data_IF_322058124687
#
_entry.id   IF_322058124687
#
_cell.length_a   1.000
_cell.length_b   1.000
_cell.length_c   1.000
_cell.angle_alpha   90.00
_cell.angle_beta   90.00
_cell.angle_gamma   90.00
#
_symmetry.space_group_name_H-M   'P 1'
#
loop_
_entity.id
_entity.type
_entity.pdbx_description
1 polymer ?
#
# COMPACT_ATOMS: atom_id res chain seq x y z
N UNK A 1 -16.70 14.54 -21.06
CA UNK A 1 -16.27 13.54 -19.96
C UNK A 1 -17.09 12.38 -20.31
N UNK A 2 -15.96 11.57 -19.76
CA UNK A 2 -16.89 9.91 -19.22
C UNK A 2 -17.04 9.82 -17.89
N UNK A 3 -17.70 8.92 -17.77
CA UNK A 3 -17.74 8.12 -16.14
C UNK A 3 -18.02 6.69 -16.65
N UNK A 4 -17.20 5.59 -16.25
CA UNK A 4 -17.62 4.37 -16.62
C UNK A 4 -18.27 4.08 -15.49
N UNK A 5 -19.65 3.09 -16.07
CA UNK A 5 -20.43 2.59 -14.98
C UNK A 5 -20.39 0.77 -15.11
N UNK A 6 -20.16 0.56 -16.18
CA UNK A 6 -19.60 -0.92 -16.04
C UNK A 6 -18.72 -1.34 -17.16
N UNK A 7 -17.88 -2.16 -17.62
CA UNK A 7 -16.67 -2.62 -18.10
C UNK A 7 -15.34 -2.16 -17.92
N UNK A 8 -14.38 -2.39 -18.97
CA UNK A 8 -12.93 -1.76 -18.46
C UNK A 8 -12.67 -1.14 -20.15
N UNK A 9 -11.92 0.31 -20.14
CA UNK A 9 -10.80 0.33 -21.02
C UNK A 9 -9.72 0.72 -21.16
N UNK A 10 -8.88 0.56 -21.99
CA UNK A 10 -7.80 0.97 -21.91
C UNK A 10 -7.21 1.71 -22.55
N UNK A 11 -6.24 2.79 -21.79
CA UNK A 11 -5.77 4.15 -22.17
C UNK A 11 -4.55 3.75 -23.27
N UNK A 12 -4.31 4.53 -24.07
CA UNK A 12 -2.84 4.14 -25.15
C UNK A 12 -2.59 5.74 -25.73
N UNK A 13 -1.50 5.27 -25.68
CA UNK A 13 -0.51 7.25 -25.63
C UNK A 13 0.32 7.00 -27.12
N UNK A 14 0.69 7.54 -27.89
CA UNK A 14 1.48 7.69 -29.40
C UNK A 14 2.37 8.81 -28.63
N UNK A 15 3.60 7.96 -28.45
CA UNK A 15 5.08 8.73 -27.98
C UNK A 15 6.00 8.68 -29.03
N UNK A 16 6.51 9.52 -29.14
CA UNK A 16 7.75 9.08 -30.30
C UNK A 16 9.35 8.58 -29.23
N UNK A 17 9.59 7.42 -30.28
CA UNK A 17 10.38 6.52 -29.37
C UNK A 17 11.82 7.58 -30.06
N UNK A 18 12.92 8.04 -28.69
CA UNK A 18 13.73 8.82 -29.27
C UNK A 18 15.27 8.18 -29.96
N UNK A 19 15.40 6.77 -29.66
CA UNK A 19 16.32 6.24 -30.28
C UNK A 19 15.92 5.95 -32.24
N UNK A 20 14.53 5.63 -32.05
CA UNK A 20 14.13 5.32 -33.61
C UNK A 20 13.53 6.65 -34.64
N UNK A 21 12.79 7.44 -33.50
CA UNK A 21 12.08 8.84 -34.40
C UNK A 21 10.90 8.15 -34.79
N UNK A 22 10.35 6.71 -34.50
CA UNK A 22 9.15 6.28 -34.98
C UNK A 22 8.43 6.76 -33.95
N UNK A 23 7.16 6.66 -34.30
CA UNK A 23 5.88 6.98 -33.63
C UNK A 23 5.39 5.46 -32.55
N UNK A 24 5.58 5.38 -31.75
CA UNK A 24 4.98 4.01 -30.78
C UNK A 24 3.65 4.16 -29.76
N UNK A 25 3.04 3.12 -30.21
CA UNK A 25 1.88 3.29 -29.13
C UNK A 25 1.89 2.77 -28.12
N UNK A 26 2.08 3.29 -27.03
CA UNK A 26 1.94 2.58 -25.41
C UNK A 26 0.90 2.73 -24.93
N UNK A 27 0.79 1.67 -24.34
CA UNK A 27 -0.32 0.96 -23.22
C UNK A 27 0.01 2.00 -22.07
N UNK A 28 -0.77 2.62 -21.67
CA UNK A 28 -0.19 3.63 -20.08
C UNK A 28 -0.87 3.16 -19.01
N UNK A 29 -2.15 2.24 -19.29
CA UNK A 29 -3.24 1.77 -18.03
C UNK A 29 -4.55 1.16 -18.53
N UNK A 30 -5.52 0.43 -17.71
CA UNK A 30 -6.77 0.46 -17.48
C UNK A 30 -7.41 1.29 -17.03
N UNK A 31 -8.65 1.56 -17.02
CA UNK A 31 -9.60 2.09 -15.82
C UNK A 31 -11.20 1.55 -16.28
N UNK A 32 -11.65 1.06 -14.88
CA UNK A 32 -12.56 0.07 -14.33
C UNK A 32 -13.99 1.24 -14.48
N UNK A 33 -15.00 0.24 -13.73
CA UNK A 33 -15.98 0.99 -12.88
C UNK A 33 -15.65 2.29 -12.21
N UNK A 34 -16.23 3.47 -12.38
CA UNK A 34 -16.30 4.37 -11.00
C UNK A 34 -14.99 5.40 -11.34
N UNK A 35 -14.11 5.14 -12.30
CA UNK A 35 -13.14 5.89 -12.87
C UNK A 35 -13.66 6.72 -14.61
N UNK A 36 -13.04 8.12 -14.11
CA UNK A 36 -13.27 9.04 -15.16
C UNK A 36 -12.49 9.39 -16.17
N UNK A 37 -12.45 10.14 -17.38
CA UNK A 37 -11.47 10.28 -18.17
C UNK A 37 -12.16 11.47 -19.21
N UNK A 38 -10.94 12.14 -20.35
CA UNK A 38 -11.69 13.04 -20.78
C UNK A 38 -12.04 14.86 -19.90
N UNK A 39 -11.85 14.56 -18.95
CA UNK A 39 -11.76 16.05 -17.97
C UNK A 39 -10.59 16.57 -17.94
N UNK A 40 -9.31 16.75 -17.97
CA UNK A 40 -8.21 17.10 -18.38
C UNK A 40 -8.41 17.88 -19.71
N UNK A 41 -9.02 17.22 -20.78
CA UNK A 41 -9.10 18.44 -22.00
C UNK A 41 -10.07 19.48 -21.78
N UNK A 42 -11.24 18.86 -20.96
CA UNK A 42 -12.15 19.95 -20.67
C UNK A 42 -11.87 21.08 -20.06
N UNK A 43 -10.96 20.67 -18.39
CA UNK A 43 -10.41 21.98 -17.91
C UNK A 43 -9.66 22.62 -18.62
N UNK A 44 -8.72 21.92 -18.86
CA UNK A 44 -7.53 22.88 -19.68
C UNK A 44 -7.66 23.74 -20.95
N UNK A 45 -8.66 23.25 -21.55
CA UNK A 45 -9.37 23.56 -23.43
C UNK A 45 -8.06 23.08 -24.36
N UNK A 46 -7.52 21.73 -23.96
CA UNK A 46 -6.67 21.25 -24.59
C UNK A 46 -7.14 20.22 -25.30
N UNK A 47 -6.79 19.78 -26.25
CA UNK A 47 -6.54 18.50 -27.18
C UNK A 47 -6.44 17.29 -26.59
N UNK A 48 -6.89 16.44 -26.66
CA UNK A 48 -7.10 15.04 -26.11
C UNK A 48 -5.70 14.44 -26.36
N UNK A 49 -5.16 14.33 -25.26
CA UNK A 49 -3.63 13.39 -25.10
C UNK A 49 -3.60 12.05 -25.40
N UNK A 50 -4.88 11.07 -25.04
CA UNK A 50 -5.12 9.93 -24.95
C UNK A 50 -6.02 9.19 -25.43
N UNK A 51 -5.49 8.44 -26.04
CA UNK A 51 -6.55 7.33 -26.97
C UNK A 51 -7.13 6.40 -25.68
N UNK A 52 -8.50 6.42 -25.47
CA UNK A 52 -9.14 5.38 -24.94
C UNK A 52 -9.88 4.53 -25.80
N UNK A 53 -9.68 2.48 -25.76
CA UNK A 53 -10.41 2.15 -26.26
C UNK A 53 -11.18 0.57 -25.27
N UNK A 54 -12.15 0.55 -25.75
CA UNK A 54 -13.04 -0.53 -24.95
C UNK A 54 -12.06 -1.67 -24.83
N UNK A 55 -12.01 -2.95 -23.51
CA UNK A 55 -11.58 -4.08 -23.71
C UNK A 55 -12.54 -5.24 -23.73
N UNK A 56 -13.87 -4.49 -22.66
CA UNK A 56 -14.82 -5.49 -22.85
C UNK A 56 -15.94 -4.49 -23.31
N UNK A 57 -17.46 -5.16 -22.99
CA UNK A 57 -18.65 -4.14 -23.04
C UNK A 57 -18.71 -3.28 -22.09
N UNK A 58 -18.57 -2.00 -22.46
CA UNK A 58 -18.79 -0.80 -21.48
C UNK A 58 -20.15 -0.17 -21.66
N UNK A 59 -20.65 0.09 -20.22
CA UNK A 59 -21.62 1.31 -20.32
C UNK A 59 -20.99 2.91 -19.50
N UNK A 60 -21.40 3.80 -20.50
CA UNK A 60 -20.60 5.15 -20.15
C UNK A 60 -21.76 5.83 -20.22
N UNK A 61 -21.15 6.83 -18.83
CA UNK A 61 -22.00 8.30 -18.84
C UNK A 61 -21.17 9.62 -19.61
N UNK A 62 -21.93 10.10 -20.44
CA UNK A 62 -21.31 10.97 -20.93
C UNK A 62 -22.38 12.34 -20.63
N UNK A 63 -20.95 13.28 -20.03
CA UNK A 63 -21.26 15.03 -19.44
C UNK A 63 -20.62 15.40 -21.00
N UNK A 64 -21.41 16.46 -21.02
CA UNK A 64 -21.24 17.38 -22.62
C UNK A 64 -20.47 18.81 -21.64
N UNK A 65 -19.78 19.38 -22.55
CA UNK A 65 -18.89 20.68 -21.98
C UNK A 65 -19.54 21.66 -21.20
N UNK A 66 -20.72 22.14 -21.63
CA UNK A 66 -21.82 22.68 -21.08
C UNK A 66 -21.94 22.12 -19.87
N UNK A 67 -22.74 21.01 -19.24
CA UNK A 67 -22.91 20.68 -18.26
C UNK A 67 -21.63 20.48 -17.30
N UNK A 68 -20.38 19.93 -17.81
CA UNK A 68 -19.20 19.91 -16.75
C UNK A 68 -19.11 21.25 -16.19
N UNK A 69 -18.90 22.45 -17.26
CA UNK A 69 -18.75 23.91 -16.64
C UNK A 69 -19.79 24.96 -15.87
N UNK A 70 -21.09 24.35 -15.81
CA UNK A 70 -22.13 24.65 -15.11
C UNK A 70 -21.80 23.75 -13.29
N UNK A 71 -21.76 22.15 -13.79
CA UNK A 71 -22.26 21.38 -12.70
C UNK A 71 -20.72 21.18 -11.61
N UNK A 72 -19.62 20.85 -12.68
CA UNK A 72 -18.25 20.32 -12.01
C UNK A 72 -17.53 20.87 -11.65
N UNK A 73 -17.25 21.76 -12.97
CA UNK A 73 -15.93 22.31 -12.86
C UNK A 73 -15.77 23.42 -10.99
N UNK A 74 -16.44 24.05 -11.15
CA UNK A 74 -16.56 24.79 -9.63
C UNK A 74 -15.86 23.85 -8.45
N UNK A 75 -16.43 22.21 -8.04
CA UNK A 75 -15.99 21.92 -7.23
C UNK A 75 -15.13 21.16 -7.75
N UNK A 76 -14.73 20.96 -8.99
CA UNK A 76 -13.11 20.03 -9.06
C UNK A 76 -12.14 21.42 -8.53
N UNK A 77 -12.41 22.96 -9.12
CA UNK A 77 -11.28 23.71 -8.75
C UNK A 77 -11.29 23.73 -7.25
N UNK A 78 -12.45 23.72 -6.26
CA UNK A 78 -12.32 23.92 -4.87
C UNK A 78 -11.41 22.50 -4.38
N UNK A 79 -12.11 21.88 -4.81
CA UNK A 79 -10.63 19.87 -4.48
C UNK A 79 -9.74 20.43 -4.58
N UNK A 80 -9.10 21.22 -5.41
CA UNK A 80 -8.29 21.49 -5.80
C UNK A 80 -6.61 21.74 -4.59
N UNK A 81 -7.62 22.54 -3.60
CA UNK A 81 -6.97 23.30 -2.39
C UNK A 81 -6.45 22.27 -1.65
N UNK A 82 -7.37 21.63 -1.20
CA UNK A 82 -7.23 20.27 -0.15
C UNK A 82 -6.39 19.46 -0.90
N UNK A 83 -6.22 19.21 -2.54
CA UNK A 83 -5.40 18.25 -3.00
C UNK A 83 -3.99 19.06 -2.99
N UNK A 84 -3.89 19.86 -3.85
CA UNK A 84 -2.62 20.82 -3.77
C UNK A 84 -1.64 20.72 -1.94
N UNK A 85 -2.20 21.22 -1.16
CA UNK A 85 -1.96 20.98 0.29
C UNK A 85 -1.30 19.99 0.70
N UNK A 86 -2.62 18.80 0.27
CA UNK A 86 -1.74 17.39 0.20
C UNK A 86 -0.28 16.90 -0.48
N UNK A 87 -0.54 17.32 -2.11
CA UNK A 87 0.87 16.76 -2.51
C UNK A 87 2.13 18.01 -1.91
N UNK A 88 2.01 18.88 -1.58
CA UNK A 88 3.37 19.84 -1.28
C UNK A 88 3.64 19.02 0.37
N UNK A 89 3.15 18.22 1.02
CA UNK A 89 3.46 17.02 1.93
C UNK A 89 4.55 16.07 1.69
N UNK A 90 4.43 16.01 -0.08
CA UNK A 90 5.87 14.98 -0.51
C UNK A 90 6.94 15.57 -1.25
N UNK A 91 7.98 15.26 -1.02
CA UNK A 91 9.34 16.20 -1.70
C UNK A 91 8.92 15.62 -3.37
N UNK A 92 8.42 14.56 -3.32
CA UNK A 92 8.73 13.95 -4.95
C UNK A 92 8.22 14.91 -6.06
N UNK A 93 7.27 15.30 -5.39
CA UNK A 93 6.48 16.37 -6.38
C UNK A 93 7.08 17.97 -6.39
N UNK A 94 7.96 17.99 -5.51
CA UNK A 94 8.65 19.70 -5.74
C UNK A 94 9.21 19.65 -6.92
N UNK A 95 9.14 19.36 -7.86
CA UNK A 95 10.27 19.28 -9.29
C UNK A 95 9.39 19.81 -10.18
N UNK A 96 7.61 20.09 -9.75
CA UNK A 96 6.70 19.96 -10.68
C UNK A 96 6.33 21.19 -11.26
N UNK A 97 5.99 21.78 -12.63
CA UNK A 97 5.20 22.96 -12.81
C UNK A 97 3.90 22.89 -12.08
N UNK A 98 3.34 24.41 -11.93
CA UNK A 98 1.83 24.32 -11.82
C UNK A 98 0.94 23.93 -12.89
N UNK A 99 1.23 23.84 -14.32
CA UNK A 99 0.13 22.63 -14.60
C UNK A 99 -0.23 21.32 -14.96
N UNK A 100 1.86 20.60 -14.12
CA UNK A 100 1.97 19.27 -14.07
C UNK A 100 0.63 18.97 -12.74
N UNK A 101 0.77 19.86 -11.36
CA UNK A 101 0.04 19.92 -10.32
C UNK A 101 -1.31 19.87 -10.55
N UNK A 102 -1.58 20.79 -11.23
CA UNK A 102 -2.92 20.75 -11.69
C UNK A 102 -3.75 19.83 -12.30
N UNK A 103 -2.98 19.06 -13.16
CA UNK A 103 -3.63 17.90 -13.88
C UNK A 103 -3.48 16.85 -12.97
N UNK A 104 -2.43 16.63 -11.94
CA UNK A 104 -2.84 15.33 -10.83
C UNK A 104 -3.86 15.94 -10.11
N UNK A 105 -4.22 17.03 -9.28
CA UNK A 105 -4.82 17.23 -8.74
C UNK A 105 -6.71 16.86 -9.15
N UNK A 106 -6.27 17.60 -10.54
CA UNK A 106 -7.87 16.85 -11.06
C UNK A 106 -8.22 15.44 -11.04
N UNK A 107 -7.13 14.75 -11.56
CA UNK A 107 -7.59 13.27 -11.89
C UNK A 107 -6.87 12.57 -10.35
N UNK A 108 -6.45 13.19 -9.35
CA UNK A 108 -6.01 12.41 -8.26
C UNK A 108 -7.67 12.42 -6.86
N UNK A 109 -7.02 11.62 -6.06
CA UNK A 109 -9.17 11.43 -4.74
C UNK A 109 -8.22 11.12 -3.62
N UNK A 110 -8.95 12.12 -2.46
CA UNK A 110 -8.58 11.57 -1.30
C UNK A 110 -9.32 10.53 -0.85
N UNK A 111 -9.03 9.46 -0.36
CA UNK A 111 -9.83 8.06 -0.04
C UNK A 111 -9.17 8.15 1.87
N UNK A 112 -10.42 7.92 2.56
CA UNK A 112 -10.43 7.62 3.90
C UNK A 112 -10.89 5.80 4.09
N UNK A 113 -10.23 5.35 4.51
CA UNK A 113 -10.18 4.24 4.79
C UNK A 113 -10.39 3.72 6.57
N UNK A 114 -10.85 3.00 6.85
CA UNK A 114 -11.57 2.86 7.81
C UNK A 114 -10.10 1.23 8.65
N UNK A 115 -10.38 1.53 10.11
CA UNK A 115 -9.33 0.48 10.20
C UNK A 115 -9.46 -1.03 10.24
N UNK A 116 -8.55 -1.81 9.94
CA UNK A 116 -8.61 -3.03 9.28
C UNK A 116 -8.91 -3.64 7.72
N UNK A 117 -9.09 -2.05 6.94
CA UNK A 117 -9.54 -2.22 5.46
C UNK A 117 -8.44 -2.17 5.12
N UNK A 118 -9.00 -3.09 3.87
CA UNK A 118 -7.80 -3.92 2.73
C UNK A 118 -7.30 -2.76 1.51
N UNK A 119 -5.78 -1.86 1.79
CA UNK A 119 -6.29 -0.62 1.12
C UNK A 119 -5.72 -1.47 -0.54
N UNK A 120 -5.13 -2.57 -0.87
CA UNK A 120 -4.59 -3.20 -2.04
C UNK A 120 -4.02 -4.57 -1.31
N UNK A 121 -4.66 -5.47 -2.49
CA UNK A 121 -4.06 -6.66 -2.16
C UNK A 121 -4.80 -8.09 -3.23
N UNK A 122 -4.58 -8.81 -3.71
CA UNK A 122 -5.48 -10.27 -3.95
C UNK A 122 -6.84 -9.47 -4.54
N UNK A 123 -6.60 -8.75 -5.80
CA UNK A 123 -7.66 -8.25 -6.81
C UNK A 123 -8.69 -7.39 -6.08
N UNK A 124 -8.46 -7.11 -4.41
CA UNK A 124 -9.04 -6.05 -3.81
C UNK A 124 -7.78 -4.88 -4.04
N UNK A 125 -8.91 -3.77 -4.11
CA UNK A 125 -8.17 -2.09 -4.06
C UNK A 125 -8.45 -1.38 -5.27
N UNK A 126 -7.62 -0.12 -5.43
CA UNK A 126 -7.87 0.44 -6.61
C UNK A 126 -6.65 0.07 -7.05
N UNK A 127 -6.38 -0.65 -7.99
CA UNK A 127 -5.03 -1.41 -8.73
C UNK A 127 -4.76 -0.48 -9.65
N UNK A 128 -5.24 0.37 -10.62
CA UNK A 128 -4.81 1.53 -10.99
C UNK A 128 -4.59 2.91 -10.18
N UNK A 129 -4.05 2.58 -9.56
CA UNK A 129 -3.57 4.15 -8.55
C UNK A 129 -2.67 3.55 -7.16
N UNK A 130 -1.63 4.82 -7.12
CA UNK A 130 -0.98 4.67 -6.14
C UNK A 130 -1.00 5.67 -5.45
N UNK A 131 -0.61 4.86 -4.01
CA UNK A 131 -1.29 5.55 -2.55
C UNK A 131 -0.04 6.10 -2.18
N UNK A 132 -0.64 7.60 -1.82
CA UNK A 132 0.13 8.03 -0.64
C UNK A 132 -0.33 8.33 0.56
N UNK A 133 0.26 7.77 1.32
CA UNK A 133 -0.34 8.45 2.86
C UNK A 133 -0.21 9.53 3.53
N UNK A 134 -1.32 10.28 3.85
CA UNK A 134 -1.40 11.47 4.22
C UNK A 134 -1.45 11.07 5.44
N UNK A 135 -1.95 10.37 6.40
CA UNK A 135 -2.11 10.06 7.67
C UNK A 135 -2.95 8.67 7.95
N UNK A 136 -1.97 8.37 9.46
CA UNK A 136 -2.44 6.75 9.66
C UNK A 136 -1.45 6.24 9.75
N UNK A 137 -1.77 4.71 10.02
CA UNK A 137 -0.81 3.58 9.92
C UNK A 137 -1.16 2.42 8.99
N UNK A 138 -0.68 1.61 7.64
CA UNK A 138 -0.91 0.27 6.90
C UNK A 138 0.00 0.05 7.22
N UNK A 139 0.34 -1.38 6.92
CA UNK A 139 0.60 -2.92 7.34
C UNK A 139 1.03 -3.59 6.49
N UNK A 140 2.01 -4.17 5.52
CA UNK A 140 1.78 -5.34 4.34
C UNK A 140 2.19 -6.24 5.31
N UNK A 141 1.07 -7.22 4.86
CA UNK A 141 0.94 -8.60 5.49
C UNK A 141 1.00 -9.46 3.86
N UNK A 142 2.14 -10.87 4.78
CA UNK A 142 2.23 -11.81 3.10
C UNK A 142 1.37 -12.98 4.15
N UNK A 143 0.95 -13.20 3.23
CA UNK A 143 0.67 -15.22 3.87
C UNK A 143 1.42 -15.98 3.73
N UNK A 144 1.56 -16.97 3.99
CA UNK A 144 1.59 -18.60 3.48
C UNK A 144 1.14 -19.46 3.89
N UNK A 145 0.82 -20.70 3.16
CA UNK A 145 0.51 -21.53 3.15
C UNK A 145 2.04 -22.33 3.77
N UNK A 146 1.44 -23.13 5.27
CA UNK A 146 2.31 -24.04 5.85
C UNK A 146 1.65 -25.61 6.35
N UNK A 147 2.26 -26.09 5.83
CA UNK A 147 1.59 -28.00 5.73
C UNK A 147 2.57 -28.66 6.89
N UNK A 148 1.21 -29.09 8.13
CA UNK A 148 2.27 -29.55 9.54
C UNK A 148 3.44 -30.76 8.93
N UNK A 149 3.10 -31.34 7.59
CA UNK A 149 4.40 -32.09 6.94
C UNK A 149 5.08 -31.43 6.32
N UNK A 150 6.62 -30.89 6.68
CA UNK A 150 7.45 -30.33 5.81
C UNK A 150 7.88 -30.94 4.20
N UNK A 151 7.26 -32.06 4.29
CA UNK A 151 7.49 -32.70 2.99
C UNK A 151 7.12 -32.26 1.90
N UNK A 152 5.72 -31.78 2.21
CA UNK A 152 5.03 -31.21 1.29
C UNK A 152 5.15 -29.93 0.26
N UNK A 153 6.18 -28.88 1.18
CA UNK A 153 5.88 -27.97 0.67
C UNK A 153 7.18 -28.00 0.16
N UNK A 154 8.38 -29.05 -0.09
CA UNK A 154 9.29 -29.04 -1.49
C UNK A 154 8.83 -29.44 -2.93
N UNK A 155 7.55 -29.84 -2.88
CA UNK A 155 6.72 -30.11 -4.30
C UNK A 155 6.67 -28.54 -5.30
N UNK A 156 7.22 -28.76 -6.44
CA UNK A 156 6.30 -27.69 -7.38
C UNK A 156 4.73 -27.24 -7.60
N UNK A 157 4.45 -26.35 -7.74
CA UNK A 157 2.94 -26.20 -7.76
C UNK A 157 2.65 -26.38 -9.06
N UNK A 158 2.08 -27.19 -9.20
CA UNK A 158 1.21 -27.62 -10.42
C UNK A 158 -0.03 -26.51 -11.29
N UNK A 159 -0.24 -26.45 -12.00
CA UNK A 159 -0.79 -25.12 -12.46
C UNK A 159 -2.60 -25.39 -13.10
N UNK A 160 -3.16 -26.59 -12.07
CA UNK A 160 -4.30 -26.61 -12.69
C UNK A 160 -4.98 -26.44 -11.11
N UNK A 161 -5.80 -25.71 -11.41
CA UNK A 161 -7.00 -25.22 -10.20
C UNK A 161 -8.06 -26.75 -9.87
N UNK A 162 -8.15 -26.55 -8.29
CA UNK A 162 -8.60 -27.84 -7.64
C UNK A 162 -7.40 -28.33 -6.76
N UNK A 163 -6.85 -27.76 -5.66
CA UNK A 163 -6.40 -28.57 -4.97
C UNK A 163 -7.21 -28.38 -3.44
N UNK A 164 -7.91 -29.81 -3.57
CA UNK A 164 -8.70 -29.62 -2.13
C UNK A 164 -7.23 -29.94 -1.21
N UNK A 165 -7.21 -28.83 -0.50
CA UNK A 165 -5.66 -28.41 0.68
C UNK A 165 -6.13 -29.67 1.79
N UNK A 166 -5.03 -30.54 2.14
CA UNK A 166 -5.00 -31.27 3.19
C UNK A 166 -5.28 -30.86 4.31
N UNK A 167 -6.10 -31.44 5.05
CA UNK A 167 -6.46 -30.93 6.69
C UNK A 167 -5.32 -30.44 7.36
N UNK A 168 -4.29 -30.65 6.94
CA UNK A 168 -3.20 -30.23 7.73
C UNK A 168 -2.47 -28.86 7.56
N UNK A 169 -3.23 -28.56 6.38
CA UNK A 169 -2.73 -26.51 5.70
C UNK A 169 -3.07 -25.65 6.39
N UNK A 170 -2.24 -24.99 7.09
CA UNK A 170 -2.43 -23.71 8.01
C UNK A 170 -2.33 -22.56 7.24
N UNK A 171 -2.67 -21.41 6.93
CA UNK A 171 -2.17 -20.05 6.31
C UNK A 171 -1.94 -19.05 7.41
N UNK A 172 -0.54 -18.65 7.49
CA UNK A 172 0.22 -17.66 8.40
C UNK A 172 0.39 -16.47 7.33
N UNK A 173 -0.07 -15.31 8.48
CA UNK A 173 0.30 -13.86 8.66
C UNK A 173 1.34 -13.60 8.64
N UNK A 174 2.17 -13.05 7.79
CA UNK A 174 3.49 -11.92 8.34
C UNK A 174 3.80 -11.04 7.81
N UNK A 175 3.47 -10.22 9.25
CA UNK A 175 4.07 -8.72 9.05
C UNK A 175 4.94 -8.49 8.52
N UNK A 176 5.46 -7.90 7.10
CA UNK A 176 6.58 -7.36 6.44
C UNK A 176 6.95 -6.21 7.17
N UNK A 177 5.85 -4.94 6.75
CA UNK A 177 6.95 -3.53 6.96
C UNK A 177 5.23 -2.83 7.17
N UNK A 178 5.56 -1.55 8.11
CA UNK A 178 4.43 -0.44 8.01
C UNK A 178 5.06 0.22 7.62
N UNK A 179 4.07 0.99 6.85
CA UNK A 179 4.26 2.74 5.86
C UNK A 179 3.30 3.52 7.30
N UNK A 180 4.01 4.42 6.99
CA UNK A 180 3.91 5.72 8.04
C UNK A 180 3.41 6.85 6.84
N UNK A 181 2.90 7.98 7.47
CA UNK A 181 2.77 9.17 6.85
C UNK A 181 4.15 9.38 6.13
N UNK A 182 3.67 10.16 4.88
CA UNK A 182 4.69 10.27 3.60
C UNK A 182 5.34 8.88 2.64
N UNK A 183 4.70 8.05 3.11
CA UNK A 183 4.81 6.37 2.72
C UNK A 183 3.65 6.50 1.07
N UNK A 184 4.66 5.88 0.30
CA UNK A 184 3.76 5.41 -1.03
C UNK A 184 3.86 4.20 -1.38
N UNK A 185 2.81 3.86 -1.98
CA UNK A 185 2.72 2.29 -2.75
C UNK A 185 1.91 2.13 -4.06
N UNK A 186 1.62 1.48 -4.25
CA UNK A 186 1.04 0.75 -5.71
C UNK A 186 1.77 1.27 -6.78
N UNK A 187 2.99 1.41 -6.83
CA UNK A 187 4.19 1.75 -8.12
C UNK A 187 4.05 0.53 -9.18
N UNK A 188 3.62 -0.61 -8.57
CA UNK A 188 3.53 -1.94 -9.33
C UNK A 188 4.72 -2.54 -8.67
N UNK A 189 5.12 -2.87 -7.37
CA UNK A 189 6.19 -3.69 -6.69
C UNK A 189 5.42 -4.66 -6.93
N UNK A 190 6.25 -5.79 -6.37
CA UNK A 190 5.69 -7.22 -6.04
C UNK A 190 4.59 -7.45 -4.73
N UNK A 191 3.59 -7.86 -5.18
CA UNK A 191 2.58 -7.81 -4.47
C UNK A 191 2.34 -9.16 -4.28
N UNK A 192 2.67 -10.02 -4.89
CA UNK A 192 2.22 -12.08 -5.00
C UNK A 192 2.07 -12.18 -3.43
N UNK A 193 0.80 -12.83 -3.29
CA UNK A 193 0.73 -13.15 -1.87
C UNK A 193 0.53 -11.90 -0.62
N UNK A 194 0.55 -10.70 -1.47
CA UNK A 194 0.65 -9.63 -0.03
C UNK A 194 -0.41 -9.15 -0.15
N UNK A 195 -1.12 -8.38 1.26
CA UNK A 195 -2.18 -7.19 1.39
C UNK A 195 -2.16 -6.32 2.17
N UNK A 196 -2.14 -5.10 1.30
CA UNK A 196 -1.97 -3.91 2.92
C UNK A 196 -3.41 -3.58 3.39
N UNK A 197 -3.03 -3.34 4.36
CA UNK A 197 -4.05 -3.09 5.65
C UNK A 197 -3.87 -2.43 6.43
N UNK A 198 -4.77 -1.15 6.56
CA UNK A 198 -4.87 -0.53 7.46
C UNK A 198 -5.08 -1.28 8.88
N UNK A 199 -4.11 -0.46 9.71
CA UNK A 199 -4.32 -0.79 11.02
C UNK A 199 -4.73 0.02 12.03
N UNK A 200 -4.61 1.78 11.64
CA UNK A 200 -5.36 2.53 12.14
C UNK A 200 -6.56 3.58 10.91
N UNK A 201 -7.41 3.85 11.32
CA UNK A 201 -7.68 4.84 9.97
C UNK A 201 -6.69 5.36 9.43
N UNK A 202 -7.06 5.31 8.28
CA UNK A 202 -5.83 5.81 7.02
C UNK A 202 -6.23 6.19 6.20
N UNK A 203 -5.90 8.17 5.86
CA UNK A 203 -6.13 8.70 4.92
C UNK A 203 -4.83 8.55 3.65
N UNK A 204 -5.30 8.48 2.54
CA UNK A 204 -4.12 8.20 1.44
C UNK A 204 -5.09 9.27 0.25
N UNK A 205 -4.16 9.92 -0.70
CA UNK A 205 -4.03 10.57 -1.99
C UNK A 205 -3.66 9.37 -3.12
N UNK A 206 -4.42 9.42 -3.23
CA UNK A 206 -4.54 8.27 -4.63
C UNK A 206 -4.52 8.81 -6.15
N UNK A 207 -3.08 9.02 -6.60
CA UNK A 207 -3.35 9.46 -7.96
C UNK A 207 -2.72 8.15 -9.17
N UNK A 208 -3.71 8.13 -10.16
CA UNK A 208 -3.74 7.26 -11.28
C UNK A 208 -2.36 6.82 -11.62
N UNK A 209 -1.97 5.60 -11.48
CA UNK A 209 -0.93 4.80 -11.82
C UNK A 209 0.10 5.51 -13.62
N UNK A 210 -1.03 5.16 -14.07
CA UNK A 210 -0.34 5.57 -15.57
C UNK A 210 0.29 7.15 -15.83
N UNK A 211 -0.79 7.86 -15.24
CA UNK A 211 -0.30 9.45 -15.55
C UNK A 211 1.10 9.78 -14.38
N UNK A 212 0.75 9.22 -13.48
CA UNK A 212 2.64 9.22 -12.34
C UNK A 212 3.27 9.06 -13.09
N UNK A 213 3.26 7.80 -14.11
CA UNK A 213 4.47 7.10 -14.41
C UNK A 213 4.52 8.06 -15.86
N UNK A 214 3.78 8.49 -16.25
CA UNK A 214 4.44 9.26 -17.46
C UNK A 214 4.81 10.56 -16.98
N UNK A 215 5.04 10.99 -15.67
CA UNK A 215 5.46 12.58 -15.25
C UNK A 215 6.18 12.50 -13.95
N UNK A 216 7.23 10.82 -14.96
CA UNK A 216 8.45 10.57 -13.96
C UNK A 216 9.75 10.50 -14.29
N UNK A 217 9.84 12.27 -13.76
CA UNK A 217 11.04 13.27 -13.24
C UNK A 217 11.58 12.44 -13.07
N UNK A 218 13.67 12.36 -13.56
CA UNK A 218 14.61 12.06 -12.76
C UNK A 218 14.38 10.25 -12.01
N UNK A 219 13.47 9.99 -13.14
CA UNK A 219 13.10 8.09 -12.84
C UNK A 219 12.90 7.91 -11.24
N UNK A 220 12.55 8.89 -10.59
CA UNK A 220 12.05 8.82 -9.09
C UNK A 220 11.29 7.26 -9.00
N UNK A 221 9.99 7.12 -9.63
CA UNK A 221 8.99 6.21 -9.18
C UNK A 221 9.43 4.96 -9.72
N UNK A 222 10.45 5.00 -10.54
CA UNK A 222 11.68 3.52 -10.88
C UNK A 222 12.58 2.93 -9.48
N UNK A 223 13.10 3.88 -8.70
CA UNK A 223 14.12 4.23 -7.80
C UNK A 223 13.35 3.38 -6.47
N UNK A 224 12.35 4.48 -6.17
CA UNK A 224 11.03 4.20 -5.22
C UNK A 224 10.60 2.72 -5.34
N UNK A 225 10.09 2.27 -6.62
CA UNK A 225 9.71 0.59 -6.80
C UNK A 225 10.80 0.21 -6.45
N UNK A 226 12.26 -0.10 -6.97
CA UNK A 226 13.49 -0.69 -6.81
C UNK A 226 13.56 -1.11 -5.06
N UNK A 227 13.48 0.27 -4.51
CA UNK A 227 13.52 0.51 -3.11
C UNK A 227 12.95 -0.40 -2.01
N UNK A 228 11.27 -0.48 -2.11
CA UNK A 228 10.68 -1.07 -1.96
C UNK A 228 10.74 -2.98 -1.97
N UNK A 229 10.76 -2.70 -3.38
CA UNK A 229 11.22 -4.58 -3.60
C UNK A 229 12.58 -5.04 -2.69
N UNK A 230 12.83 -4.35 -2.69
CA UNK A 230 14.28 -4.80 -2.03
C UNK A 230 14.30 -4.54 -0.40
N UNK A 231 13.24 -3.92 -0.04
CA UNK A 231 12.88 -4.25 1.47
C UNK A 231 12.07 -5.43 1.51
N UNK A 232 11.51 -5.77 0.39
CA UNK A 232 10.66 -6.91 0.63
C UNK A 232 11.33 -8.25 0.93
N UNK A 233 11.46 -9.01 1.88
CA UNK A 233 11.88 -10.19 2.23
C UNK A 233 11.35 -11.13 1.01
N UNK A 234 12.52 -12.32 0.15
CA UNK A 234 11.70 -13.42 -0.17
C UNK A 234 11.01 -14.06 0.71
N UNK A 235 10.21 -15.25 0.41
CA UNK A 235 9.24 -16.66 0.81
C UNK A 235 10.34 -17.15 1.34
N UNK A 236 12.12 -17.51 1.23
CA UNK A 236 12.26 -18.61 1.81
C UNK A 236 13.29 -17.76 3.29
N UNK A 237 13.52 -16.14 2.84
CA UNK A 237 13.85 -15.72 4.29
C UNK A 237 12.62 -15.00 5.15
N UNK A 238 11.56 -15.03 5.05
CA UNK A 238 10.53 -15.13 5.69
C UNK A 238 10.13 -16.37 6.53
N UNK A 239 10.62 -17.30 6.21
CA UNK A 239 10.38 -18.47 6.32
C UNK A 239 11.14 -18.91 7.70
N UNK A 240 12.46 -18.60 7.34
CA UNK A 240 13.78 -19.02 8.03
C UNK A 240 13.62 -17.81 9.08
N UNK A 241 12.97 -16.93 8.95
CA UNK A 241 12.67 -15.89 10.28
C UNK A 241 11.30 -16.40 10.84
N UNK A 242 10.36 -16.81 10.42
CA UNK A 242 9.48 -17.68 10.94
C UNK A 242 10.29 -18.60 12.18
N UNK A 243 10.76 -19.61 11.63
CA UNK A 243 11.22 -20.59 12.24
C UNK A 243 12.10 -20.42 13.39
N UNK A 244 13.15 -19.40 13.44
CA UNK A 244 13.74 -18.68 14.23
C UNK A 244 12.84 -17.97 15.84
N UNK A 245 11.78 -17.16 14.53
CA UNK A 245 11.11 -16.44 15.98
C UNK A 245 10.30 -17.71 16.84
N UNK A 246 9.59 -18.99 16.19
CA UNK A 246 9.31 -19.78 16.75
C UNK A 246 10.35 -20.46 17.55
N UNK A 247 11.32 -20.73 17.68
CA UNK A 247 12.62 -21.27 18.77
C UNK A 247 12.57 -20.55 19.44
N UNK A 248 13.06 -19.31 18.94
CA UNK A 248 12.99 -18.27 20.08
C UNK A 248 12.31 -18.30 21.41
N UNK A 249 11.17 -18.06 20.63
CA UNK A 249 9.65 -17.81 21.56
C UNK A 249 9.85 -19.41 22.65
N UNK A 250 9.59 -20.45 22.41
CA UNK A 250 10.17 -21.50 22.83
C UNK A 250 11.36 -21.53 23.84
N UNK A 251 12.46 -21.19 23.50
CA UNK A 251 13.80 -20.65 24.29
C UNK A 251 13.09 -19.65 25.62
N UNK A 252 12.41 -18.32 25.22
CA UNK A 252 12.18 -17.62 26.14
C UNK A 252 11.39 -17.77 27.16
N UNK A 253 10.42 -19.17 26.60
CA UNK A 253 9.27 -19.63 27.86
C UNK A 253 10.02 -20.69 28.45
N UNK A 254 11.35 -21.86 28.42
CA UNK A 254 11.83 -22.02 29.00
C UNK A 254 12.65 -21.44 30.36
N UNK A 255 13.58 -20.30 29.48
CA UNK A 255 14.55 -19.53 30.38
C UNK A 255 13.50 -18.82 31.52
N UNK A 256 11.97 -18.46 31.49
CA UNK A 256 11.05 -18.24 32.11
C UNK A 256 10.59 -18.91 33.00
N UNK A 257 10.13 -19.73 32.92
CA UNK A 257 10.04 -21.20 33.37
C UNK A 257 11.42 -21.71 34.58
N UNK A 258 12.08 -21.36 34.03
CA UNK A 258 13.41 -21.57 34.65
C UNK A 258 14.07 -20.62 35.97
N UNK A 259 13.49 -19.12 35.46
CA UNK A 259 13.79 -18.31 36.25
C UNK A 259 12.92 -18.36 37.83
N UNK A 260 11.70 -18.89 36.90
CA UNK A 260 10.65 -18.99 37.74
C UNK A 260 10.79 -20.28 39.15
N UNK A 261 11.40 -21.17 38.58
CA UNK A 261 11.58 -22.23 39.34
C UNK A 261 13.24 -22.16 40.10
N UNK A 262 13.91 -21.27 39.71
CA UNK A 262 14.86 -20.71 40.52
C UNK A 262 14.59 -19.83 41.86
N UNK A 263 13.64 -18.75 41.59
CA UNK A 263 13.38 -17.72 42.62
C UNK A 263 12.16 -18.61 43.19
N UNK A 264 11.10 -19.67 43.11
CA UNK A 264 10.95 -20.25 44.21
C UNK A 264 11.58 -21.28 44.76
N UNK A 265 12.41 -21.94 44.42
CA UNK A 265 13.72 -23.03 45.32
C UNK A 265 14.68 -21.15 46.13
N UNK A 266 14.59 -20.03 45.66
CA UNK A 266 15.40 -18.77 46.55
C UNK A 266 14.29 -18.31 47.68
N UNK A 267 13.80 -19.12 48.87
CA UNK A 267 13.01 -18.40 49.67
C UNK A 267 13.66 -17.46 50.44
N UNK A 268 13.96 -15.99 49.82
CA UNK A 268 14.58 -14.84 50.39
C UNK A 268 14.20 -14.77 51.47
N UNK A 269 15.35 -15.25 52.84
CA UNK A 269 15.07 -14.82 54.14
C UNK A 269 15.09 -13.88 54.58
N UNK A 270 15.08 -12.72 53.50
CA UNK A 270 15.83 -11.25 53.66
C UNK A 270 14.68 -10.53 54.62
N UNK A 271 14.96 -10.69 56.02
CA UNK A 271 14.13 -9.82 56.51
C UNK A 271 13.99 -8.37 56.76
N UNK A 272 13.31 -7.45 57.79
CA UNK A 272 13.87 -6.09 57.75
C UNK A 272 14.73 -5.31 58.12
N UNK A 273 14.87 -6.34 58.93
CA UNK A 273 16.50 -5.94 59.17
C UNK A 273 18.01 -6.41 58.79
N UNK A 274 18.17 -6.79 57.17
CA UNK A 274 18.57 -6.74 56.36
C UNK A 274 18.61 -5.30 55.27
N UNK A 275 18.14 -4.66 55.69
CA UNK A 275 17.47 -3.57 54.80
C UNK A 275 18.22 -2.27 55.57
N UNK A 276 19.32 -1.37 55.07
CA UNK A 276 20.22 -0.51 55.75
C UNK A 276 19.15 0.43 56.10
N UNK A 277 19.68 0.90 57.72
CA UNK A 277 18.75 1.74 58.43
C UNK A 277 18.05 2.98 57.85
N UNK A 278 19.20 3.64 56.89
CA UNK A 278 18.85 5.12 56.16
C UNK A 278 17.45 4.45 55.33
N UNK A 279 16.90 3.65 54.70
CA UNK A 279 16.07 3.24 54.24
C UNK A 279 14.75 3.20 54.64
N UNK A 280 15.09 2.73 55.48
CA UNK A 280 13.74 2.31 57.25
C UNK A 280 13.42 3.69 57.59
N UNK A 281 14.34 4.23 57.36
CA UNK A 281 13.55 5.74 57.98
C UNK A 281 12.70 6.60 57.45
N UNK A 282 13.31 6.94 56.26
CA UNK A 282 12.21 7.50 55.19
C UNK A 282 10.88 6.78 54.80
N UNK A 283 10.59 5.56 55.54
CA UNK A 283 8.82 4.93 55.10
C UNK A 283 8.23 5.49 56.43
N UNK A 284 9.21 6.09 57.38
CA UNK A 284 8.02 6.24 59.14
C UNK A 284 7.64 7.66 58.52
N UNK A 285 8.33 8.60 58.10
CA UNK A 285 7.49 10.04 57.61
C UNK A 285 6.29 10.23 56.64
N UNK A 286 5.80 9.16 56.19
CA UNK A 286 4.78 9.39 55.16
C UNK A 286 3.62 8.55 55.19
N UNK A 287 3.05 8.37 56.48
CA UNK A 287 2.10 7.59 57.42
C UNK A 287 1.23 8.73 57.86
#
# INVERSE_FOLDING_TARGET
MYFIVQGEVELRKIEKDYITGDMKEIHTGILGPGDMFGEVALLHSISRSTTIITKTAVDLFCLHKTDFDRLLKNILLQNWTILEDALVNFNYFKSWDDTTVRECCILSKIKDFEANEILLGDGEGMVNYVYFVLSGICRVNQWHEITDITTALMRKPSILSDQIYPEAVRTIFIQICEFHRGACFGLGEEMRNRRIVSTTPVRCLLIPRYWLLEHNHANIWQRVKVFMNSKYPTRDKLFQQFITNKKWMEYKKQLLDDVVKRTKKSCNNTTIHDVPYSIRINSTYNS
#
